data_IF_691939358252
#
_entry.id   IF_691939358252
#
_cell.length_a   1.000
_cell.length_b   1.000
_cell.length_c   1.000
_cell.angle_alpha   90.00
_cell.angle_beta   90.00
_cell.angle_gamma   90.00
#
_symmetry.space_group_name_H-M   'P 1'
#
loop_
_entity.id
_entity.type
_entity.pdbx_description
1 polymer ?
#
# COMPACT_ATOMS: atom_id res chain seq x y z
N UNK A 1 -2.73 -19.28 1.56
CA UNK A 1 -1.67 -19.32 2.75
C UNK A 1 -1.38 -18.05 2.69
N UNK A 2 -1.02 -17.74 4.08
CA UNK A 2 -0.42 -16.23 4.23
C UNK A 2 0.56 -16.19 4.45
N UNK A 3 1.31 -15.34 4.40
CA UNK A 3 3.11 -15.54 4.14
C UNK A 3 3.61 -14.27 5.02
N UNK A 4 5.01 -14.87 5.96
CA UNK A 4 5.81 -14.53 6.94
C UNK A 4 6.42 -13.21 5.88
N UNK A 5 7.02 -12.50 7.03
CA UNK A 5 8.04 -11.62 6.85
C UNK A 5 9.09 -11.48 5.91
N UNK A 6 9.89 -12.74 6.38
CA UNK A 6 10.86 -13.49 5.81
C UNK A 6 10.82 -13.65 4.49
N UNK A 7 9.25 -13.90 3.82
CA UNK A 7 8.76 -14.66 2.61
C UNK A 7 8.53 -13.74 1.80
N UNK A 8 8.48 -12.42 2.35
CA UNK A 8 8.08 -11.30 1.94
C UNK A 8 9.65 -10.07 1.90
N UNK A 9 10.59 -10.46 2.87
CA UNK A 9 11.76 -10.23 2.42
C UNK A 9 12.67 -10.47 1.68
N UNK A 10 12.36 -11.95 1.58
CA UNK A 10 12.90 -12.36 -0.09
C UNK A 10 12.44 -11.99 -1.36
N UNK A 11 11.25 -11.51 -0.85
CA UNK A 11 10.75 -11.57 -2.23
C UNK A 11 10.80 -10.28 -3.14
N UNK A 12 10.99 -8.79 -2.38
CA UNK A 12 11.51 -7.23 -2.14
C UNK A 12 13.13 -7.74 -2.24
N UNK A 13 13.38 -8.36 -2.03
CA UNK A 13 15.11 -7.97 -1.78
C UNK A 13 15.06 -7.20 -1.06
N UNK A 14 13.82 -7.05 0.48
CA UNK A 14 14.43 -6.07 1.64
C UNK A 14 14.57 -6.40 3.21
N UNK A 15 15.83 -5.20 3.65
CA UNK A 15 16.16 -6.36 4.83
C UNK A 15 14.52 -6.44 5.85
N UNK A 16 14.04 -7.43 6.80
CA UNK A 16 13.54 -7.92 7.70
C UNK A 16 12.70 -7.06 8.00
N UNK A 17 13.81 -5.74 8.96
CA UNK A 17 13.82 -4.82 9.66
C UNK A 17 12.97 -3.40 9.33
N UNK A 18 13.29 -3.02 7.78
CA UNK A 18 12.86 -2.19 6.82
C UNK A 18 11.37 -2.65 6.67
N UNK A 19 10.95 -3.73 6.81
CA UNK A 19 9.71 -4.48 6.33
C UNK A 19 8.98 -4.15 7.87
N UNK A 20 9.54 -4.45 9.07
CA UNK A 20 8.82 -4.31 10.44
C UNK A 20 8.42 -2.63 10.28
N UNK A 21 9.24 -1.89 9.55
CA UNK A 21 9.24 -0.25 9.88
C UNK A 21 8.29 0.07 9.40
N UNK A 22 8.09 -0.85 8.01
CA UNK A 22 6.73 -0.16 7.02
C UNK A 22 5.69 -0.80 7.90
N UNK A 23 5.50 -2.13 8.30
CA UNK A 23 4.23 -2.25 9.04
C UNK A 23 4.05 -1.42 10.41
N UNK A 24 4.64 -1.08 10.73
CA UNK A 24 4.71 -0.22 12.21
C UNK A 24 3.96 1.06 11.21
N UNK A 25 4.32 1.63 9.95
CA UNK A 25 3.90 2.72 9.59
C UNK A 25 3.06 2.66 8.92
N UNK A 26 2.44 1.51 8.63
CA UNK A 26 0.77 1.33 7.96
C UNK A 26 1.16 1.31 6.03
N UNK A 27 2.69 1.55 5.61
CA UNK A 27 2.83 1.67 4.60
C UNK A 27 2.49 0.53 3.38
N UNK A 28 2.74 -0.76 3.93
CA UNK A 28 3.35 -1.87 3.35
C UNK A 28 1.32 -2.86 3.79
N UNK A 29 0.91 -3.22 3.35
CA UNK A 29 -0.47 -4.07 3.29
C UNK A 29 -0.17 -5.22 4.32
N UNK A 30 -0.62 -5.13 5.31
CA UNK A 30 -0.47 -6.35 6.74
C UNK A 30 -1.41 -6.33 7.34
N UNK A 31 -2.45 -7.88 7.70
CA UNK A 31 -2.99 -8.49 8.59
C UNK A 31 -2.47 -8.56 10.22
N UNK A 32 -2.80 -7.96 10.97
CA UNK A 32 -2.45 -8.07 12.24
C UNK A 32 -3.39 -9.00 12.66
N UNK A 33 -2.81 -10.27 13.06
CA UNK A 33 -4.13 -11.38 13.66
C UNK A 33 -3.17 -11.94 14.96
N UNK A 34 -3.83 -12.00 16.00
CA UNK A 34 -3.52 -12.29 17.50
C UNK A 34 -2.07 -11.92 18.04
N UNK A 35 -1.77 -11.11 17.25
CA UNK A 35 -0.05 -9.71 17.48
C UNK A 35 0.62 -10.74 16.58
N UNK A 36 0.31 -11.63 15.96
CA UNK A 36 1.36 -11.92 14.63
C UNK A 36 0.77 -11.06 13.49
N UNK A 37 1.91 -10.36 12.57
CA UNK A 37 2.10 -9.65 11.11
C UNK A 37 1.61 -10.57 10.35
N UNK A 38 0.34 -11.16 9.41
CA UNK A 38 0.36 -11.67 8.49
C UNK A 38 0.40 -10.98 6.93
N UNK A 39 0.75 -11.57 5.96
CA UNK A 39 0.61 -10.82 4.80
C UNK A 39 0.27 -11.72 3.61
N UNK A 40 -0.88 -11.01 3.03
CA UNK A 40 -1.57 -11.20 2.18
C UNK A 40 -0.88 -11.26 0.36
N UNK A 41 -0.33 -12.85 0.10
CA UNK A 41 0.60 -12.02 -1.31
C UNK A 41 -0.53 -11.60 -2.51
N UNK A 42 -1.99 -11.31 -2.71
CA UNK A 42 -2.43 -10.47 -3.48
C UNK A 42 -2.39 -9.29 -3.12
N UNK A 43 -2.39 -9.09 -2.25
CA UNK A 43 -2.61 -7.32 -1.40
C UNK A 43 -1.15 -6.98 -1.28
N UNK A 44 0.06 -7.81 -1.39
CA UNK A 44 1.19 -7.58 -1.98
C UNK A 44 1.65 -6.75 -3.30
N UNK A 45 1.01 -7.91 -4.25
CA UNK A 45 1.06 -7.90 -5.32
C UNK A 45 0.23 -6.50 -6.00
N UNK A 46 -0.88 -6.76 -5.88
CA UNK A 46 -1.76 -4.93 -5.65
C UNK A 46 -0.67 -3.97 -5.19
N UNK A 47 0.02 -4.01 -3.95
CA UNK A 47 0.48 -3.11 -3.50
C UNK A 47 1.43 -2.53 -4.34
N UNK A 48 2.36 -3.58 -4.61
CA UNK A 48 3.58 -3.56 -5.91
C UNK A 48 3.53 -2.67 -7.17
N UNK A 49 2.10 -3.01 -7.53
CA UNK A 49 1.36 -2.38 -8.50
C UNK A 49 1.00 -0.62 -8.73
N UNK A 50 0.17 -0.76 -7.51
CA UNK A 50 -0.09 1.14 -7.21
C UNK A 50 1.29 1.66 -7.03
N UNK A 51 2.41 1.25 -6.22
CA UNK A 51 3.50 1.70 -6.19
C UNK A 51 4.10 1.78 -7.78
N UNK A 52 4.24 1.43 -8.17
CA UNK A 52 4.44 1.50 -9.70
C UNK A 52 3.90 2.44 -10.25
N UNK A 53 4.46 3.44 -10.18
CA UNK A 53 3.84 4.92 -10.80
C UNK A 53 3.83 4.57 -12.59
N UNK A 54 2.62 4.66 -13.61
CA UNK A 54 3.11 4.45 -14.46
C UNK A 54 4.35 5.22 -15.36
N UNK A 55 4.80 4.91 -15.33
CA UNK A 55 6.16 5.04 -16.51
C UNK A 55 5.32 5.00 -17.76
N UNK A 56 5.13 6.33 -18.31
CA UNK A 56 4.22 6.77 -19.70
C UNK A 56 4.58 5.65 -20.95
N UNK A 57 4.98 4.82 -20.85
CA UNK A 57 5.35 3.58 -21.96
C UNK A 57 4.99 2.91 -22.28
N UNK A 58 3.61 2.47 -21.14
CA UNK A 58 2.54 1.32 -21.96
C UNK A 58 1.10 1.88 -21.03
N UNK A 59 0.54 1.77 -22.41
CA UNK A 59 -0.98 2.41 -22.33
C UNK A 59 -1.83 1.57 -22.30
N UNK A 60 -3.10 2.21 -21.87
CA UNK A 60 -4.17 1.62 -20.39
C UNK A 60 -5.11 0.63 -20.36
N UNK A 61 -4.86 -0.23 -19.66
CA UNK A 61 -6.43 -1.10 -19.56
C UNK A 61 -7.45 -0.67 -18.33
N UNK A 62 -8.50 -0.14 -18.77
CA UNK A 62 -9.58 -0.09 -18.58
C UNK A 62 -10.01 -1.50 -17.16
N UNK A 63 -10.40 -0.89 -15.86
CA UNK A 63 -12.07 -0.89 -15.54
C UNK A 63 -12.03 -0.67 -13.97
N UNK A 64 -13.07 -0.07 -14.02
CA UNK A 64 -14.21 0.35 -13.27
C UNK A 64 -14.01 0.55 -11.36
N UNK A 65 -14.90 1.46 -10.69
CA UNK A 65 -15.89 1.60 -10.82
C UNK A 65 -15.86 3.33 -10.47
N UNK A 66 -16.08 4.34 -11.30
CA UNK A 66 -16.79 5.49 -10.98
C UNK A 66 -18.22 5.48 -10.05
N UNK A 67 -18.04 5.81 -8.90
CA UNK A 67 -19.97 6.37 -8.59
C UNK A 67 -19.63 7.39 -7.94
N UNK A 68 -20.45 8.21 -8.85
CA UNK A 68 -21.01 9.50 -8.73
C UNK A 68 -21.41 9.51 -6.95
N UNK A 69 -21.05 10.56 -6.62
CA UNK A 69 -21.89 11.31 -5.38
C UNK A 69 -20.96 12.78 -4.91
N UNK A 70 -21.11 13.94 -5.91
CA UNK A 70 -22.32 15.20 -5.35
C UNK A 70 -21.58 15.49 -3.80
N UNK A 71 -20.83 16.89 -3.83
CA UNK A 71 -21.12 17.94 -3.09
C UNK A 71 -20.16 17.87 -1.68
N UNK A 72 -19.80 18.29 -0.88
CA UNK A 72 -19.57 20.23 -0.85
C UNK A 72 -18.28 20.48 -0.22
N UNK A 73 -17.76 21.82 -0.89
CA UNK A 73 -17.44 22.99 -0.37
C UNK A 73 -16.31 22.51 0.76
N UNK A 74 -15.10 23.00 0.95
CA UNK A 74 -14.10 24.06 2.01
C UNK A 74 -13.46 23.08 3.17
N UNK A 75 -12.53 22.34 2.78
CA UNK A 75 -11.04 22.57 3.67
C UNK A 75 -9.53 23.72 3.34
N UNK A 76 -10.34 25.07 4.08
CA UNK A 76 -9.92 26.06 4.20
C UNK A 76 -8.59 26.00 5.64
N UNK A 77 -7.67 26.35 5.32
CA UNK A 77 -6.59 26.85 6.59
C UNK A 77 -6.00 25.68 7.20
N UNK A 78 -4.62 25.42 7.56
CA UNK A 78 -3.65 26.32 7.91
C UNK A 78 -2.66 25.84 9.09
N UNK A 79 -1.59 25.52 8.49
CA UNK A 79 -0.22 24.73 9.54
C UNK A 79 0.32 25.70 8.67
N UNK A 80 0.75 26.99 9.00
CA UNK A 80 2.21 27.68 9.51
C UNK A 80 3.37 27.72 10.10
N UNK A 81 4.45 26.64 9.83
CA UNK A 81 5.90 27.25 10.48
C UNK A 81 5.30 28.03 12.36
N UNK A 82 6.34 27.61 12.60
CA UNK A 82 7.24 27.98 13.47
C UNK A 82 8.45 26.91 14.09
#
# INVERSE_FOLDING_TARGET
MLLTIKDIAARLQVKDKTLYAWAAQGRIPTLKINGVLRFEPAAIDRWLRDCQTPTERSAPSAKSRRIKSARAKGWRQQFSRR
#
